data_IF_729790899891
#
_entry.id   IF_729790899891
#
_cell.length_a   1.000
_cell.length_b   1.000
_cell.length_c   1.000
_cell.angle_alpha   90.00
_cell.angle_beta   90.00
_cell.angle_gamma   90.00
#
_symmetry.space_group_name_H-M   'P 1'
#
loop_
_entity.id
_entity.type
_entity.pdbx_description
1 polymer ?
#
# COMPACT_ATOMS: atom_id res chain seq x y z
N UNK A 1 6.38 13.87 53.13
CA UNK A 1 6.36 13.55 51.41
C UNK A 1 5.86 12.76 50.56
N UNK A 2 4.36 13.21 50.13
CA UNK A 2 3.87 12.09 49.33
C UNK A 2 4.81 12.29 47.26
N UNK A 3 5.39 10.87 47.59
CA UNK A 3 6.07 10.88 46.02
C UNK A 3 5.00 10.48 45.16
N UNK A 4 5.37 11.41 43.75
CA UNK A 4 4.30 11.52 42.38
C UNK A 4 4.48 9.57 42.47
N UNK A 5 3.66 9.33 41.95
CA UNK A 5 3.32 7.97 41.49
C UNK A 5 2.90 7.59 40.10
N UNK A 6 2.71 6.86 39.21
CA UNK A 6 2.32 6.60 37.23
C UNK A 6 0.83 6.21 37.75
N UNK A 7 0.00 7.21 36.84
CA UNK A 7 -1.45 6.88 37.13
C UNK A 7 -1.58 5.23 36.65
N UNK A 8 -3.19 4.83 36.64
CA UNK A 8 -3.35 3.76 36.83
C UNK A 8 -3.56 3.34 34.89
N UNK A 9 -3.02 2.65 34.52
CA UNK A 9 -3.06 2.31 33.58
C UNK A 9 -4.39 1.38 32.74
N UNK A 10 -5.07 1.03 33.94
CA UNK A 10 -6.38 -0.11 33.76
C UNK A 10 -7.52 0.19 32.84
N UNK A 11 -7.62 1.72 32.71
CA UNK A 11 -8.61 2.42 31.48
C UNK A 11 -7.84 2.78 30.23
N UNK A 12 -6.60 2.31 29.62
CA UNK A 12 -5.87 2.82 28.42
C UNK A 12 -6.22 1.26 27.57
N UNK A 13 -6.35 1.94 26.12
CA UNK A 13 -6.50 0.28 25.36
C UNK A 13 -5.00 0.26 24.84
N UNK A 14 -4.77 -1.17 24.62
CA UNK A 14 -4.01 -1.82 24.31
C UNK A 14 -3.60 -2.05 22.69
N UNK A 15 -2.54 -1.31 22.18
CA UNK A 15 -2.90 -1.55 20.72
C UNK A 15 -2.17 -2.73 19.87
N UNK A 16 -2.71 -3.42 18.99
CA UNK A 16 -2.47 -4.86 18.79
C UNK A 16 -1.32 -5.12 18.02
N UNK A 17 0.14 -6.14 17.65
CA UNK A 17 0.58 -6.25 17.05
C UNK A 17 0.16 -6.33 15.59
N UNK A 18 -1.14 -7.28 15.28
CA UNK A 18 -1.24 -7.54 14.26
C UNK A 18 -2.29 -6.10 13.28
N UNK A 19 -2.21 -4.98 13.85
CA UNK A 19 -2.71 -3.90 12.78
C UNK A 19 -1.47 -3.55 12.34
N UNK A 20 -1.36 -4.24 11.60
CA UNK A 20 -0.37 -3.36 10.66
C UNK A 20 -0.76 -4.26 9.20
N UNK A 21 -0.29 -3.32 8.02
CA UNK A 21 -0.73 -3.42 6.94
C UNK A 21 0.66 -2.97 6.09
N UNK A 22 1.19 -4.14 5.09
CA UNK A 22 2.35 -3.97 4.02
C UNK A 22 1.98 -4.33 2.75
N UNK A 23 2.65 -3.06 1.86
CA UNK A 23 2.59 -3.47 0.80
C UNK A 23 4.08 -3.19 -0.21
N UNK A 24 4.19 -4.04 -1.26
CA UNK A 24 5.54 -3.69 -2.25
C UNK A 24 5.10 -3.20 -3.37
N UNK A 25 5.81 -2.84 -3.98
CA UNK A 25 5.93 -2.24 -4.82
C UNK A 25 6.23 -3.10 -6.22
N UNK A 26 5.16 -3.76 -7.00
CA UNK A 26 5.64 -4.81 -8.19
C UNK A 26 6.48 -3.99 -9.71
N UNK A 27 6.40 -2.93 -9.81
CA UNK A 27 6.81 -2.27 -10.86
C UNK A 27 8.23 -1.56 -10.17
N UNK A 28 8.57 -1.89 -8.97
CA UNK A 28 10.17 -1.40 -8.94
C UNK A 28 11.20 -2.68 -9.48
N UNK A 29 12.50 -1.74 -9.85
CA UNK A 29 13.37 -2.94 -10.48
C UNK A 29 12.91 -2.93 -11.66
N UNK A 30 11.45 -3.05 -12.41
CA UNK A 30 11.29 -2.45 -13.93
C UNK A 30 11.29 -1.41 -15.02
N UNK A 31 11.03 -1.55 -16.14
CA UNK A 31 11.22 -0.48 -16.92
C UNK A 31 9.91 0.58 -16.48
N UNK A 32 8.81 -0.09 -15.91
CA UNK A 32 8.11 0.63 -15.18
C UNK A 32 8.06 1.37 -13.68
N UNK A 33 9.41 1.47 -13.30
CA UNK A 33 9.20 1.89 -12.19
C UNK A 33 9.01 3.30 -11.25
N UNK A 34 8.70 4.06 -12.62
CA UNK A 34 8.14 5.21 -11.98
C UNK A 34 6.71 5.07 -11.50
N UNK A 35 6.26 4.36 -11.93
CA UNK A 35 4.59 4.23 -11.54
C UNK A 35 4.31 3.21 -10.60
N UNK A 36 4.43 3.18 -9.30
CA UNK A 36 4.17 2.10 -8.28
C UNK A 36 2.81 1.53 -8.38
N UNK A 37 3.19 0.20 -8.55
CA UNK A 37 1.73 -1.19 -8.38
C UNK A 37 1.88 -1.71 -7.27
N UNK A 38 1.44 -1.05 -6.15
CA UNK A 38 1.15 -0.98 -4.88
C UNK A 38 0.48 -3.02 -4.63
N UNK A 39 1.11 -3.72 -4.12
CA UNK A 39 0.18 -4.80 -3.92
C UNK A 39 0.60 -5.56 -2.39
N UNK A 40 -0.44 -5.75 -1.63
CA UNK A 40 -0.26 -6.38 -0.33
C UNK A 40 0.53 -7.72 0.11
N UNK A 41 1.24 -7.84 1.24
CA UNK A 41 2.16 -9.23 1.37
C UNK A 41 1.14 -9.47 2.22
N UNK A 42 0.71 -10.39 1.27
CA UNK A 42 -0.41 -11.43 2.69
C UNK A 42 0.36 -12.63 3.46
N UNK A 43 -0.20 -13.11 4.39
CA UNK A 43 0.20 -14.12 5.33
C UNK A 43 1.05 -13.88 6.12
N UNK A 44 1.46 -12.44 6.63
CA UNK A 44 2.10 -12.15 7.94
C UNK A 44 1.08 -12.39 8.92
N UNK A 45 2.44 -12.68 9.89
CA UNK A 45 2.16 -12.98 11.35
C UNK A 45 2.83 -12.50 12.24
N UNK A 46 3.96 -11.48 11.61
CA UNK A 46 4.77 -10.50 11.94
C UNK A 46 5.58 -9.27 10.95
N UNK A 47 4.84 -8.43 11.89
CA UNK A 47 5.50 -6.99 11.47
C UNK A 47 6.17 -6.21 12.40
N UNK A 48 7.44 -6.21 12.37
CA UNK A 48 8.71 -5.22 13.52
C UNK A 48 9.04 -4.32 12.70
N UNK A 49 8.98 -3.12 12.49
CA UNK A 49 9.68 -2.28 12.28
C UNK A 49 10.75 -2.15 13.40
N UNK A 50 12.12 -1.46 13.76
CA UNK A 50 13.21 -0.92 13.89
C UNK A 50 14.17 -0.30 13.46
N UNK A 51 14.89 0.99 14.80
CA UNK A 51 15.75 1.81 14.19
C UNK A 51 17.13 0.39 14.32
N UNK A 52 18.08 1.11 13.88
CA UNK A 52 19.88 0.59 14.35
C UNK A 52 20.65 2.05 14.38
N UNK A 53 20.80 2.07 15.41
CA UNK A 53 21.45 4.03 15.50
C UNK A 53 22.94 3.13 15.98
N UNK A 54 23.77 3.77 15.47
CA UNK A 54 24.99 3.96 15.51
C UNK A 54 25.73 5.13 16.53
N UNK A 55 26.66 5.02 18.15
CA UNK A 55 26.81 5.48 18.79
C UNK A 55 28.34 5.83 18.69
N UNK A 56 28.83 6.67 18.69
CA UNK A 56 30.35 7.41 19.17
C UNK A 56 30.36 7.84 20.30
N UNK A 57 31.31 7.53 21.00
CA UNK A 57 31.67 8.32 22.29
C UNK A 57 32.58 9.13 22.16
N UNK A 58 31.77 10.43 22.65
CA UNK A 58 32.41 11.48 22.38
C UNK A 58 33.04 12.42 23.90
N UNK A 59 33.64 10.88 24.95
CA UNK A 59 33.97 11.82 26.34
C UNK A 59 35.56 12.41 25.93
N UNK A 60 35.85 13.18 26.89
CA UNK A 60 36.86 13.70 27.30
C UNK A 60 37.64 13.51 28.06
N UNK A 61 38.97 13.78 28.07
CA UNK A 61 39.71 13.29 29.32
C UNK A 61 38.94 14.05 30.66
N UNK A 62 38.26 15.18 30.82
CA UNK A 62 37.82 16.04 31.78
C UNK A 62 36.36 15.16 32.15
N UNK A 63 35.90 14.31 31.54
CA UNK A 63 34.61 13.26 31.57
C UNK A 63 34.65 12.77 32.95
N UNK A 64 35.67 12.56 33.94
CA UNK A 64 35.99 11.85 35.00
C UNK A 64 35.07 10.35 34.90
N UNK A 65 35.62 9.94 33.84
CA UNK A 65 35.62 8.37 33.85
C UNK A 65 33.97 8.22 33.23
N UNK A 66 33.36 9.15 33.12
CA UNK A 66 31.65 8.96 32.86
C UNK A 66 31.49 9.05 30.98
N UNK A 67 31.11 7.78 30.80
CA UNK A 67 30.47 7.50 29.38
C UNK A 67 29.51 8.53 28.73
N UNK A 68 30.28 9.42 27.75
CA UNK A 68 29.19 10.17 26.51
C UNK A 68 29.15 9.59 25.36
N UNK A 69 28.22 9.38 24.85
CA UNK A 69 27.70 8.65 23.39
C UNK A 69 26.76 9.84 22.90
N UNK A 70 27.15 10.08 21.42
CA UNK A 70 26.55 10.65 20.60
C UNK A 70 25.87 9.76 19.29
N UNK A 71 25.01 9.75 19.06
CA UNK A 71 24.57 9.29 17.56
C UNK A 71 24.97 9.61 16.46
N UNK A 72 25.71 8.91 15.89
CA UNK A 72 26.00 9.55 14.78
C UNK A 72 25.64 8.53 13.20
N UNK A 73 24.84 7.76 13.51
CA UNK A 73 23.75 7.45 12.23
C UNK A 73 22.71 6.70 12.81
N UNK A 74 21.76 6.77 11.69
CA UNK A 74 20.27 5.75 12.20
C UNK A 74 20.03 5.11 10.75
N UNK A 75 20.20 3.94 10.87
CA UNK A 75 19.11 2.95 9.77
C UNK A 75 17.99 2.78 10.69
N UNK A 76 17.04 2.28 9.56
CA UNK A 76 15.54 1.56 9.85
C UNK A 76 15.41 0.25 8.94
N UNK A 77 15.40 -0.32 9.64
CA UNK A 77 15.28 -1.99 9.39
C UNK A 77 13.65 -2.61 9.82
N UNK A 78 13.04 -3.47 9.10
CA UNK A 78 11.60 -3.93 8.58
C UNK A 78 11.86 -5.33 8.89
N UNK A 79 12.04 -6.48 9.77
CA UNK A 79 11.33 -7.69 9.84
C UNK A 79 9.90 -7.91 9.49
N UNK A 80 9.81 -8.90 8.20
CA UNK A 80 8.49 -9.85 7.99
C UNK A 80 8.70 -11.14 7.70
N UNK A 81 7.55 -11.60 9.16
CA UNK A 81 7.44 -13.23 8.92
C UNK A 81 6.08 -13.83 8.61
N UNK A 82 5.65 -14.64 7.63
CA UNK A 82 4.47 -15.38 7.86
C UNK A 82 4.35 -16.72 7.16
N UNK A 83 2.85 -17.05 6.94
CA UNK A 83 2.66 -18.66 6.14
C UNK A 83 2.94 -17.79 4.87
N UNK A 84 3.75 -18.78 3.84
CA UNK A 84 3.33 -18.95 2.34
C UNK A 84 2.02 -18.55 1.87
N UNK A 85 1.34 -18.15 1.25
CA UNK A 85 -0.06 -17.68 0.85
C UNK A 85 -0.61 -17.83 -0.36
N UNK A 86 -1.36 -18.22 -0.56
CA UNK A 86 -1.60 -18.29 -2.61
C UNK A 86 -3.11 -18.59 -2.86
N UNK A 87 -3.57 -18.39 -3.85
CA UNK A 87 -5.07 -19.31 -4.48
C UNK A 87 -4.94 -20.50 -4.87
N UNK A 88 -5.67 -21.04 -4.95
CA UNK A 88 -6.07 -22.40 -5.99
C UNK A 88 -7.48 -22.42 -6.66
N UNK A 89 -7.53 -22.20 -7.89
CA UNK A 89 -8.19 -22.47 -8.90
C UNK A 89 -7.44 -21.46 -10.03
N UNK A 90 -7.13 -22.46 -11.36
CA UNK A 90 -7.22 -23.91 -11.52
C UNK A 90 -5.97 -24.29 -10.33
N UNK A 91 -4.88 -23.61 -10.66
CA UNK A 91 -3.87 -24.27 -9.91
C UNK A 91 -3.19 -23.80 -9.03
N UNK A 92 -2.51 -23.83 -7.94
CA UNK A 92 -1.85 -23.23 -6.56
C UNK A 92 -1.07 -21.39 -7.51
N UNK A 93 -1.70 -20.56 -7.29
CA UNK A 93 -0.75 -19.44 -7.61
C UNK A 93 -0.36 -18.74 -5.92
N UNK A 94 0.77 -18.14 -6.08
CA UNK A 94 1.69 -17.73 -5.19
C UNK A 94 1.08 -16.52 -4.97
N UNK A 95 0.97 -15.69 -3.65
CA UNK A 95 0.51 -14.34 -3.48
C UNK A 95 2.07 -13.70 -4.12
N UNK A 96 1.35 -12.45 -4.81
CA UNK A 96 1.93 -11.76 -5.67
C UNK A 96 3.11 -11.07 -4.97
N UNK A 97 3.20 -10.56 -3.60
CA UNK A 97 3.49 -9.54 -2.71
C UNK A 97 4.75 -10.13 -2.05
N UNK A 98 4.14 -11.44 -1.77
CA UNK A 98 5.74 -12.67 -1.28
C UNK A 98 6.11 -12.48 -2.58
N UNK A 99 6.13 -13.15 -3.59
CA UNK A 99 6.85 -13.33 -4.46
C UNK A 99 7.72 -12.40 -5.29
N UNK A 100 7.02 -10.99 -4.74
CA UNK A 100 8.15 -10.14 -5.04
C UNK A 100 9.13 -9.76 -4.01
N UNK A 101 8.66 -9.75 -2.90
CA UNK A 101 9.41 -9.86 -2.01
C UNK A 101 10.67 -11.10 -1.65
N UNK A 102 10.37 -12.17 -2.53
CA UNK A 102 11.09 -13.57 -2.63
C UNK A 102 12.16 -13.25 -3.62
N UNK A 103 11.75 -12.34 -4.58
CA UNK A 103 12.72 -12.35 -5.81
C UNK A 103 13.83 -11.62 -5.81
N UNK A 104 13.10 -10.20 -4.98
CA UNK A 104 14.15 -9.44 -4.51
C UNK A 104 15.17 -10.25 -3.57
N UNK A 105 14.77 -11.22 -2.49
CA UNK A 105 15.68 -11.46 -1.16
C UNK A 105 16.62 -12.79 -1.66
N UNK A 106 16.42 -12.94 -3.59
CA UNK A 106 17.24 -13.88 -4.13
C UNK A 106 18.44 -13.18 -4.90
N UNK A 107 18.27 -11.84 -4.69
CA UNK A 107 19.34 -11.06 -6.18
C UNK A 107 20.25 -10.47 -5.19
N UNK A 108 20.91 -9.62 -5.71
CA UNK A 108 22.72 -8.91 -5.04
C UNK A 108 22.62 -7.36 -5.93
N UNK A 109 23.02 -6.69 -5.31
CA UNK A 109 23.39 -5.14 -5.65
C UNK A 109 21.48 -4.43 -5.39
N UNK A 110 21.80 -3.60 -6.59
CA UNK A 110 20.77 -2.85 -6.99
C UNK A 110 18.87 -3.31 -6.95
N UNK A 111 19.05 -5.13 -7.23
CA UNK A 111 17.82 -5.58 -7.67
C UNK A 111 18.05 -6.02 -6.27
N UNK A 112 18.42 -6.18 -5.28
CA UNK A 112 17.85 -6.94 -3.80
C UNK A 112 17.07 -5.68 -3.28
N UNK A 113 17.35 -4.83 -3.47
CA UNK A 113 16.85 -3.86 -3.55
C UNK A 113 14.80 -3.61 -3.60
N UNK A 114 14.05 -3.58 -2.40
CA UNK A 114 12.55 -3.70 -2.56
C UNK A 114 12.02 -2.19 -1.86
N UNK A 115 10.89 -1.43 -3.20
CA UNK A 115 10.25 -0.43 -2.65
C UNK A 115 9.16 -0.96 -2.07
N UNK A 116 9.44 -0.12 -0.52
CA UNK A 116 8.09 -1.43 0.59
C UNK A 116 7.35 -0.02 1.45
N UNK A 117 6.06 0.03 1.26
CA UNK A 117 5.85 0.90 2.76
C UNK A 117 4.65 -0.13 3.08
N UNK A 118 4.50 0.77 5.09
CA UNK A 118 3.81 -0.21 5.57
C UNK A 118 3.14 1.05 6.74
N UNK A 119 2.08 0.68 7.42
CA UNK A 119 1.20 1.40 7.97
C UNK A 119 0.58 0.61 9.32
N UNK A 120 0.16 1.42 10.20
CA UNK A 120 -0.82 0.75 11.03
C UNK A 120 -1.96 0.92 10.38
N UNK A 121 -2.75 0.08 10.74
CA UNK A 121 -4.38 0.41 10.29
C UNK A 121 -5.22 0.83 11.59
N UNK A 122 -4.68 0.93 13.23
CA UNK A 122 -5.99 1.52 14.12
C UNK A 122 -5.42 3.17 13.70
N UNK A 123 -5.52 3.53 14.78
CA UNK A 123 -5.55 5.07 15.09
C UNK A 123 -4.23 5.73 14.99
N UNK A 124 -2.95 4.74 15.61
CA UNK A 124 -1.60 5.07 15.90
C UNK A 124 -1.31 6.10 14.42
N UNK A 125 -0.63 7.29 14.43
CA UNK A 125 0.21 7.52 13.46
C UNK A 125 1.41 7.18 12.62
N UNK A 126 1.19 6.04 12.44
CA UNK A 126 2.85 5.39 11.73
C UNK A 126 2.60 4.60 10.50
N UNK A 127 3.45 5.80 9.47
CA UNK A 127 2.86 4.94 8.06
C UNK A 127 4.47 5.32 7.21
N UNK A 128 4.94 4.52 6.92
CA UNK A 128 7.17 5.24 5.90
C UNK A 128 6.29 4.34 4.93
N UNK A 129 7.43 4.67 3.48
CA UNK A 129 7.86 4.39 2.53
C UNK A 129 8.90 4.32 2.82
N UNK A 130 9.71 3.35 2.15
CA UNK A 130 11.26 3.36 1.75
C UNK A 130 11.26 2.19 0.70
N UNK A 131 13.03 2.57 1.09
CA UNK A 131 13.79 1.64 0.11
C UNK A 131 14.61 0.52 1.18
N UNK A 132 14.39 -0.92 0.90
CA UNK A 132 14.57 -1.86 1.87
C UNK A 132 15.59 -3.08 0.76
N UNK A 133 16.93 -3.14 1.73
CA UNK A 133 17.83 -4.44 0.98
C UNK A 133 16.97 -5.68 1.36
N UNK A 134 16.72 -7.02 0.97
CA UNK A 134 15.92 -8.02 1.58
C UNK A 134 17.09 -9.07 1.91
N UNK A 135 17.24 -9.73 2.81
CA UNK A 135 17.15 -10.96 3.27
C UNK A 135 15.84 -11.93 3.19
N UNK A 136 15.98 -12.96 2.09
CA UNK A 136 14.67 -14.12 2.46
C UNK A 136 15.04 -15.03 2.78
N UNK A 137 14.35 -15.72 3.87
CA UNK A 137 14.41 -17.11 4.44
C UNK A 137 13.54 -17.65 4.43
N UNK A 138 13.45 -18.78 3.57
CA UNK A 138 12.34 -20.35 3.79
C UNK A 138 12.28 -20.87 5.00
N UNK A 139 10.83 -20.93 5.61
CA UNK A 139 11.23 -22.10 6.81
C UNK A 139 10.20 -23.44 6.55
N UNK A 140 10.75 -24.57 6.01
CA UNK A 140 9.90 -25.64 6.13
C UNK A 140 10.67 -26.86 7.14
N UNK A 141 9.94 -27.07 7.95
CA UNK A 141 10.31 -27.97 9.12
C UNK A 141 10.41 -29.05 9.11
N UNK A 142 9.46 -30.05 8.81
CA UNK A 142 8.97 -30.82 8.61
C UNK A 142 7.55 -31.87 7.87
N UNK A 143 7.01 -32.68 7.52
CA UNK A 143 6.28 -32.66 6.81
C UNK A 143 5.13 -32.74 7.29
N UNK A 144 4.76 -32.38 8.38
CA UNK A 144 3.52 -31.59 9.56
C UNK A 144 3.50 -30.46 9.39
N UNK A 145 4.80 -29.69 9.49
CA UNK A 145 4.81 -28.18 9.08
C UNK A 145 4.35 -27.50 7.95
N UNK A 146 3.85 -25.86 8.69
CA UNK A 146 3.28 -24.96 7.67
C UNK A 146 4.32 -24.62 7.08
N UNK A 147 4.70 -24.21 5.81
CA UNK A 147 5.63 -23.27 5.22
C UNK A 147 5.31 -22.06 5.22
N UNK A 148 6.32 -21.28 5.50
CA UNK A 148 6.71 -20.42 6.15
C UNK A 148 8.08 -19.51 5.69
N UNK A 149 7.77 -18.21 5.86
CA UNK A 149 9.00 -17.23 5.56
C UNK A 149 9.36 -16.32 6.34
N UNK A 150 10.70 -15.78 6.66
CA UNK A 150 11.34 -14.34 7.38
C UNK A 150 11.57 -13.90 5.91
N UNK A 151 11.43 -12.21 6.50
CA UNK A 151 12.49 -11.72 5.50
C UNK A 151 12.73 -10.46 6.14
N UNK A 152 14.59 -10.27 6.20
CA UNK A 152 15.03 -9.02 6.85
C UNK A 152 14.64 -8.18 6.04
N UNK A 153 14.23 -6.99 6.16
CA UNK A 153 14.21 -6.15 4.93
C UNK A 153 15.24 -4.50 6.03
N UNK A 154 16.40 -4.06 5.64
CA UNK A 154 17.53 -3.56 5.84
C UNK A 154 17.46 -2.18 5.17
N UNK A 155 16.67 -0.86 5.63
CA UNK A 155 16.25 0.30 4.94
C UNK A 155 17.89 1.01 4.31
N UNK A 156 17.42 1.20 2.98
CA UNK A 156 18.54 2.02 2.51
C UNK A 156 18.11 3.50 1.99
N UNK A 157 18.68 4.34 2.95
CA UNK A 157 18.64 5.84 3.30
C UNK A 157 17.71 6.25 4.36
N UNK A 158 17.17 7.48 3.89
CA UNK A 158 16.19 7.98 4.51
C UNK A 158 14.47 7.17 4.03
N UNK A 159 13.65 6.80 5.25
CA UNK A 159 12.68 6.12 5.25
C UNK A 159 11.63 7.38 5.22
N UNK A 160 10.36 7.75 4.42
CA UNK A 160 9.14 9.11 4.58
C UNK A 160 8.18 8.29 5.14
N UNK A 161 7.79 9.61 6.12
CA UNK A 161 6.78 9.41 6.53
C UNK A 161 5.47 9.96 5.82
N UNK A 162 4.44 9.01 4.96
CA UNK A 162 3.42 9.60 4.44
C UNK A 162 1.92 9.43 5.04
N UNK A 163 1.28 9.78 4.23
CA UNK A 163 -0.14 9.49 4.72
C UNK A 163 -0.31 8.04 4.47
N UNK A 164 -1.38 7.50 6.18
CA UNK A 164 -1.45 6.24 5.45
C UNK A 164 -2.52 5.98 3.93
N UNK A 165 -2.46 4.49 3.39
CA UNK A 165 -3.04 4.77 2.03
C UNK A 165 -4.55 4.65 2.69
N UNK A 166 -5.31 5.07 1.67
CA UNK A 166 -6.60 5.49 2.03
C UNK A 166 -7.40 3.79 1.38
N UNK A 167 -8.30 3.20 2.41
CA UNK A 167 -8.77 1.92 1.42
C UNK A 167 -9.28 2.18 0.37
N UNK A 168 -9.52 2.05 -1.18
CA UNK A 168 -10.49 2.25 -2.18
C UNK A 168 -11.48 1.42 -2.26
N UNK A 169 -12.49 2.43 -2.94
CA UNK A 169 -13.69 1.49 -3.12
C UNK A 169 -13.54 0.97 -4.89
N UNK A 170 -13.53 -0.11 -5.19
CA UNK A 170 -13.93 -0.89 -6.96
C UNK A 170 -15.42 -0.78 -7.28
N UNK A 171 -15.79 0.13 -7.96
CA UNK A 171 -17.22 -0.09 -8.39
C UNK A 171 -17.48 -0.04 -10.17
N UNK A 172 -17.79 -1.25 -10.69
CA UNK A 172 -18.38 -1.34 -12.13
C UNK A 172 -19.53 -0.49 -12.42
N UNK A 173 -18.72 0.42 -13.95
CA UNK A 173 -19.78 1.39 -14.25
C UNK A 173 -19.90 0.42 -15.73
N UNK A 174 -21.53 0.19 -15.76
CA UNK A 174 -21.63 -0.26 -17.14
C UNK A 174 -22.67 0.67 -18.09
N UNK A 175 -22.24 0.94 -19.59
CA UNK A 175 -22.94 1.69 -20.66
C UNK A 175 -23.80 0.91 -21.17
N UNK A 176 -24.96 0.69 -21.48
CA UNK A 176 -26.01 -0.02 -21.80
C UNK A 176 -25.62 -0.32 -23.02
N UNK A 177 -25.73 -1.60 -24.17
CA UNK A 177 -25.09 -2.02 -24.62
C UNK A 177 -25.69 -1.58 -26.18
N UNK A 178 -26.69 -1.32 -26.02
CA UNK A 178 -27.69 -0.89 -27.32
C UNK A 178 -27.30 0.70 -27.50
N UNK A 179 -26.03 1.08 -27.25
CA UNK A 179 -25.71 2.64 -27.27
C UNK A 179 -25.09 2.92 -28.10
N UNK A 180 -25.20 3.52 -29.24
CA UNK A 180 -24.54 3.44 -30.52
C UNK A 180 -23.85 5.56 -30.42
N UNK A 181 -24.31 6.16 -29.65
CA UNK A 181 -23.72 7.05 -29.90
C UNK A 181 -23.73 8.41 -28.56
N UNK A 182 -23.41 9.23 -28.40
CA UNK A 182 -23.26 10.11 -26.99
C UNK A 182 -22.53 10.58 -26.15
N UNK A 183 -22.39 11.16 -25.35
CA UNK A 183 -22.53 10.66 -23.59
C UNK A 183 -22.71 10.70 -22.24
N UNK A 184 -21.98 10.05 -21.56
CA UNK A 184 -22.35 9.90 -20.48
C UNK A 184 -21.48 10.48 -19.06
N UNK A 185 -22.02 11.31 -18.05
CA UNK A 185 -21.65 11.57 -17.19
C UNK A 185 -21.21 11.39 -15.57
N UNK A 186 -19.97 11.17 -14.70
CA UNK A 186 -20.05 10.53 -13.85
C UNK A 186 -20.01 11.52 -12.55
N UNK A 187 -20.42 11.60 -11.33
CA UNK A 187 -20.83 12.31 -10.45
C UNK A 187 -20.47 11.90 -9.46
N UNK A 188 -19.03 12.52 -8.78
CA UNK A 188 -18.32 11.81 -7.45
C UNK A 188 -18.30 13.04 -6.11
N UNK A 189 -18.86 12.32 -5.19
CA UNK A 189 -19.51 13.87 -3.94
C UNK A 189 -20.18 14.97 -4.52
N UNK A 190 -20.79 14.99 -5.50
CA UNK A 190 -21.34 16.42 -5.86
C UNK A 190 -20.75 17.14 -7.00
N UNK A 191 -19.47 16.48 -7.74
CA UNK A 191 -18.84 17.19 -8.90
C UNK A 191 -18.77 16.63 -10.08
N UNK A 192 -19.39 16.56 -11.25
CA UNK A 192 -19.54 16.15 -12.48
C UNK A 192 -18.62 16.11 -13.46
N UNK A 193 -18.15 15.05 -14.37
CA UNK A 193 -17.11 15.28 -15.01
C UNK A 193 -17.67 15.62 -16.03
N UNK A 194 -17.01 16.17 -17.29
CA UNK A 194 -17.54 16.21 -18.49
C UNK A 194 -18.06 15.75 -19.01
N UNK A 195 -18.36 15.42 -20.63
CA UNK A 195 -19.11 14.19 -21.31
C UNK A 195 -18.40 13.07 -21.60
N UNK A 196 -18.32 11.91 -21.02
CA UNK A 196 -17.25 10.93 -21.45
C UNK A 196 -18.24 10.19 -22.52
N UNK A 197 -17.70 10.22 -23.83
CA UNK A 197 -17.97 9.19 -25.02
C UNK A 197 -18.38 7.15 -24.37
N UNK A 198 -19.70 7.72 -24.58
CA UNK A 198 -19.95 6.00 -24.76
C UNK A 198 -19.16 5.03 -24.97
N UNK A 199 -18.39 4.96 -26.03
CA UNK A 199 -16.96 3.74 -26.00
C UNK A 199 -15.67 4.02 -25.23
N UNK A 200 -15.59 5.35 -24.45
CA UNK A 200 -14.24 6.00 -24.59
C UNK A 200 -13.71 4.91 -23.79
N UNK A 201 -12.26 5.03 -24.15
CA UNK A 201 -11.21 3.94 -23.13
C UNK A 201 -11.41 4.14 -21.81
N UNK A 202 -10.65 2.99 -21.27
CA UNK A 202 -10.34 3.20 -19.35
C UNK A 202 -9.57 4.41 -18.97
N UNK A 203 -8.32 4.61 -20.20
CA UNK A 203 -7.57 5.52 -19.73
C UNK A 203 -8.47 7.12 -19.92
N UNK A 204 -9.78 7.48 -20.96
CA UNK A 204 -10.30 8.84 -21.10
C UNK A 204 -11.31 8.88 -19.93
N UNK A 205 -12.07 7.47 -19.56
CA UNK A 205 -12.93 7.77 -18.17
C UNK A 205 -11.77 8.01 -16.70
N UNK A 206 -10.34 7.76 -16.70
CA UNK A 206 -10.01 7.81 -15.85
C UNK A 206 -9.38 9.21 -16.07
N UNK A 207 -8.84 9.92 -16.72
CA UNK A 207 -8.77 11.30 -17.27
C UNK A 207 -9.58 12.38 -16.95
N UNK A 208 -10.66 11.59 -16.80
CA UNK A 208 -11.81 12.67 -16.58
C UNK A 208 -12.23 12.50 -15.19
N UNK A 209 -12.05 11.66 -14.69
CA UNK A 209 -12.33 11.51 -12.99
C UNK A 209 -11.09 12.18 -12.40
N UNK A 210 -10.02 12.06 -12.58
CA UNK A 210 -8.43 12.51 -11.92
C UNK A 210 -8.85 13.93 -11.90
N UNK A 211 -9.84 14.98 -12.83
CA UNK A 211 -10.37 16.32 -13.14
C UNK A 211 -10.82 16.60 -12.14
N UNK A 212 -11.66 15.85 -11.15
CA UNK A 212 -12.56 16.37 -10.62
C UNK A 212 -11.60 16.79 -9.09
N UNK A 213 -12.07 17.56 -8.55
CA UNK A 213 -11.30 18.07 -6.88
C UNK A 213 -11.83 16.97 -5.87
N UNK A 214 -12.68 15.92 -6.13
CA UNK A 214 -12.97 15.27 -5.34
C UNK A 214 -12.44 14.14 -5.63
N UNK A 215 -11.29 13.34 -6.70
CA UNK A 215 -10.91 12.69 -7.01
C UNK A 215 -8.93 13.01 -6.67
N UNK A 216 -8.71 13.96 -7.43
CA UNK A 216 -7.98 14.25 -7.96
C UNK A 216 -6.75 13.45 -8.53
N UNK A 217 -5.75 14.04 -9.20
CA UNK A 217 -4.74 13.27 -10.06
C UNK A 217 -4.23 11.92 -9.46
N UNK A 218 -4.08 11.08 -10.66
CA UNK A 218 -3.01 10.07 -9.97
C UNK A 218 -3.89 9.36 -8.76
N UNK A 219 -5.26 9.13 -8.61
CA UNK A 219 -5.95 8.80 -7.60
C UNK A 219 -7.13 7.93 -7.78
N UNK A 220 -7.64 7.82 -9.38
CA UNK A 220 -8.40 6.98 -9.78
C UNK A 220 -7.43 5.51 -10.42
N UNK A 221 -8.20 4.56 -10.07
CA UNK A 221 -7.56 3.49 -11.23
C UNK A 221 -8.51 3.20 -12.23
N UNK A 222 -8.88 2.98 -13.69
CA UNK A 222 -9.88 2.38 -14.08
C UNK A 222 -9.27 1.45 -15.35
N UNK A 223 -10.04 -0.02 -14.98
CA UNK A 223 -9.93 -0.79 -15.92
C UNK A 223 -10.98 -1.57 -16.71
N UNK A 224 -10.69 -2.50 -17.52
CA UNK A 224 -11.93 -2.67 -18.52
C UNK A 224 -11.65 -2.57 -20.12
N UNK A 225 -13.08 -2.78 -20.37
CA UNK A 225 -13.50 -2.54 -22.10
C UNK A 225 -13.98 -1.14 -22.00
N UNK A 226 -14.25 -0.62 -23.54
CA UNK A 226 -15.19 0.53 -23.80
C UNK A 226 -16.67 0.08 -23.37
N UNK A 227 -17.82 0.92 -22.22
CA UNK A 227 -19.17 0.39 -22.35
C UNK A 227 -18.89 -0.69 -20.89
N UNK A 228 -17.82 -0.65 -20.60
CA UNK A 228 -17.85 -1.98 -19.37
C UNK A 228 -16.36 -1.42 -18.48
N UNK A 229 -16.47 -0.66 -17.40
CA UNK A 229 -15.27 0.13 -16.54
C UNK A 229 -15.37 -0.65 -15.77
N UNK A 230 -13.95 -0.88 -14.44
CA UNK A 230 -14.32 -1.16 -13.29
C UNK A 230 -13.00 -0.09 -12.58
N UNK A 231 -13.64 0.91 -11.69
CA UNK A 231 -13.39 2.14 -11.12
C UNK A 231 -13.18 1.73 -10.04
N UNK A 232 -11.98 2.20 -9.89
CA UNK A 232 -11.05 2.33 -8.21
C UNK A 232 -10.94 3.72 -7.77
N UNK A 233 -11.78 3.84 -6.43
CA UNK A 233 -11.91 5.27 -6.35
C UNK A 233 -11.04 5.17 -4.84
N UNK A 234 -10.41 6.59 -4.27
CA UNK A 234 -10.19 6.74 -2.79
C UNK A 234 -11.19 6.24 -2.15
N UNK A 235 -11.27 5.74 -1.06
CA UNK A 235 -12.00 6.02 0.31
C UNK A 235 -12.74 7.17 1.03
N UNK A 236 -11.97 8.04 0.72
CA UNK A 236 -12.26 9.38 0.71
C UNK A 236 -13.74 9.47 0.11
N UNK A 237 -13.97 9.02 -1.34
CA UNK A 237 -15.09 8.97 -2.31
C UNK A 237 -16.10 8.56 -1.18
N UNK A 238 -17.68 9.16 -1.17
CA UNK A 238 -18.77 8.31 -0.34
C UNK A 238 -19.47 8.54 -1.56
N UNK A 239 -19.79 8.97 -2.52
CA UNK A 239 -20.88 8.57 -3.23
C UNK A 239 -20.42 8.66 -4.98
N UNK A 240 -20.64 7.89 -5.90
CA UNK A 240 -20.74 7.82 -6.84
C UNK A 240 -21.99 7.83 -7.96
N UNK A 241 -22.20 8.68 -8.72
CA UNK A 241 -23.72 8.41 -9.32
C UNK A 241 -23.21 8.39 -10.60
N UNK A 242 -23.79 7.98 -11.58
CA UNK A 242 -23.79 8.15 -13.50
C UNK A 242 -25.37 8.90 -14.04
N UNK A 243 -24.90 9.37 -15.42
CA UNK A 243 -26.33 9.93 -15.63
C UNK A 243 -25.80 9.33 -16.99
N UNK A 244 -26.43 8.62 -17.82
CA UNK A 244 -26.78 8.46 -19.48
C UNK A 244 -27.81 9.13 -20.20
N UNK A 245 -28.25 10.22 -19.55
CA UNK A 245 -29.31 10.96 -20.58
C UNK A 245 -28.75 11.98 -21.66
N UNK A 246 -27.00 12.20 -22.11
CA UNK A 246 -26.86 12.17 -22.86
C UNK A 246 -26.14 11.54 -24.35
N UNK A 247 -26.49 10.00 -23.84
CA UNK A 247 -26.68 8.86 -25.01
C UNK A 247 -27.82 8.68 -25.87
N UNK A 248 -27.07 7.98 -26.94
CA UNK A 248 -28.04 7.33 -28.19
C UNK A 248 -28.33 6.17 -28.25
N UNK A 249 -29.36 5.62 -28.39
CA UNK A 249 -30.85 6.10 -27.52
C UNK A 249 -30.09 6.15 -26.00
N UNK A 250 -30.86 7.21 -24.93
CA UNK A 250 -30.77 7.49 -23.86
C UNK A 250 -31.08 6.29 -22.91
N UNK A 251 -30.30 5.98 -21.94
CA UNK A 251 -30.13 5.17 -21.48
C UNK A 251 -29.42 5.18 -19.63
N UNK A 252 -29.92 4.38 -19.03
CA UNK A 252 -28.98 4.24 -17.63
C UNK A 252 -27.85 3.88 -17.52
N UNK A 253 -27.01 4.43 -17.06
CA UNK A 253 -25.92 3.77 -16.88
C UNK A 253 -25.77 3.28 -15.61
N UNK A 254 -25.21 1.74 -15.33
CA UNK A 254 -25.30 1.43 -13.83
C UNK A 254 -24.21 1.01 -13.19
N UNK A 255 -24.20 1.61 -11.98
CA UNK A 255 -22.93 0.98 -10.99
C UNK A 255 -23.39 0.37 -10.32
N UNK A 256 -22.70 -0.58 -9.88
CA UNK A 256 -22.43 -1.84 -9.28
C UNK A 256 -21.07 -2.03 -7.94
#
# INVERSE_FOLDING_TARGET
VTTLQAPNSAGMATALARDYAVQIDLNWGTEKAGTPDWVFVMGLNKVSPSNDITFQDNGDIHSGGRKSQIATAIGENLELAGLRKGTRSPAYMPDPGQEKLRAHGEEIGDRNTAHIRYWRTDEIDEAKDGYFAVNWVSSADDKEGLYGFTATCTGQGQHKQITKPAASTTKTITVPEDTTGGTFTLTVDGKTTSGITYNATPAAVRTALEKLSTVGTGSAEVTGTAGSYSVTLPSTVTTITASGSGLTPSGTVTIA
#
